data_IF_760133194374
#
_entry.id   IF_760133194374
#
_cell.length_a   1.000
_cell.length_b   1.000
_cell.length_c   1.000
_cell.angle_alpha   90.00
_cell.angle_beta   90.00
_cell.angle_gamma   90.00
#
_symmetry.space_group_name_H-M   'P 1'
#
loop_
_entity.id
_entity.type
_entity.pdbx_description
1 polymer ?
#
# COMPACT_ATOMS: atom_id res chain seq x y z
N UNK A 1 25.08 -39.58 -26.12
CA UNK A 1 25.37 -38.44 -27.27
C UNK A 1 26.88 -37.90 -26.95
N UNK A 2 27.64 -38.17 -27.88
CA UNK A 2 29.11 -37.47 -27.81
C UNK A 2 29.24 -36.02 -27.98
N UNK A 3 29.92 -35.51 -27.32
CA UNK A 3 30.16 -33.88 -27.37
C UNK A 3 31.24 -33.79 -28.34
N UNK A 4 30.94 -32.55 -29.41
CA UNK A 4 31.85 -32.76 -30.43
C UNK A 4 33.17 -32.09 -30.03
N UNK A 5 34.36 -32.28 -30.27
CA UNK A 5 35.41 -31.54 -30.36
C UNK A 5 35.71 -30.68 -30.61
N UNK A 6 35.74 -29.18 -30.26
CA UNK A 6 36.51 -28.69 -31.36
C UNK A 6 37.76 -28.24 -31.49
N UNK A 7 38.19 -28.56 -33.04
CA UNK A 7 39.51 -28.73 -33.15
C UNK A 7 40.39 -27.63 -33.78
N UNK A 8 41.41 -27.07 -33.13
CA UNK A 8 41.98 -25.71 -33.60
C UNK A 8 43.03 -25.67 -34.00
N UNK A 9 43.00 -24.99 -35.74
CA UNK A 9 44.36 -24.69 -35.47
C UNK A 9 44.82 -23.26 -35.94
N UNK A 10 45.94 -22.49 -35.19
CA UNK A 10 45.93 -21.18 -35.31
C UNK A 10 46.45 -20.42 -36.59
N UNK A 11 45.84 -19.48 -37.46
CA UNK A 11 46.39 -19.16 -38.44
C UNK A 11 47.06 -18.51 -37.93
N UNK A 12 47.89 -18.55 -39.27
CA UNK A 12 49.62 -17.84 -38.83
C UNK A 12 49.80 -16.67 -40.06
N UNK A 13 50.11 -15.92 -39.84
CA UNK A 13 50.56 -14.47 -41.00
C UNK A 13 52.12 -14.65 -40.99
N UNK A 14 52.78 -15.36 -42.09
CA UNK A 14 54.35 -15.15 -42.20
C UNK A 14 54.39 -13.90 -43.29
N UNK A 15 55.42 -13.56 -43.17
CA UNK A 15 56.00 -12.05 -44.17
C UNK A 15 57.81 -11.70 -43.53
N UNK A 16 58.39 -11.58 -44.94
CA UNK A 16 59.84 -11.21 -44.47
C UNK A 16 60.10 -10.09 -44.35
N UNK A 17 60.27 -9.99 -42.63
CA UNK A 17 59.78 -8.14 -42.29
C UNK A 17 61.38 -7.53 -42.71
N UNK A 18 62.47 -8.52 -42.66
CA UNK A 18 63.73 -8.12 -42.98
C UNK A 18 63.67 -7.64 -44.13
N UNK A 19 63.48 -8.30 -45.33
CA UNK A 19 63.40 -7.86 -46.50
C UNK A 19 62.25 -6.73 -47.05
N UNK A 20 61.39 -6.77 -46.56
CA UNK A 20 60.41 -5.85 -46.56
C UNK A 20 61.07 -4.48 -45.97
N UNK A 21 61.74 -3.96 -44.79
CA UNK A 21 62.43 -3.13 -44.29
C UNK A 21 63.86 -3.00 -45.22
N UNK A 22 64.33 -3.96 -45.95
CA UNK A 22 65.54 -3.49 -46.47
C UNK A 22 65.17 -2.98 -47.65
N UNK A 23 64.28 -3.31 -48.03
CA UNK A 23 63.51 -2.28 -49.34
C UNK A 23 62.68 -1.17 -49.25
N UNK A 24 62.24 -1.23 -48.27
CA UNK A 24 61.17 0.40 -47.74
C UNK A 24 62.57 1.00 -47.37
N UNK A 25 63.96 0.41 -46.67
CA UNK A 25 64.96 1.96 -46.57
C UNK A 25 65.85 1.94 -47.84
N UNK A 26 65.94 0.97 -48.69
CA UNK A 26 66.52 1.20 -49.93
C UNK A 26 65.98 2.63 -51.02
N UNK A 27 64.34 2.55 -50.99
CA UNK A 27 63.56 3.58 -51.09
C UNK A 27 63.55 4.96 -50.82
N UNK A 28 63.93 5.34 -49.58
CA UNK A 28 63.82 6.55 -48.50
C UNK A 28 65.23 6.81 -48.52
N UNK A 29 66.09 6.42 -49.43
CA UNK A 29 67.83 6.21 -48.97
C UNK A 29 68.02 7.62 -50.20
N UNK A 30 67.40 7.58 -51.28
CA UNK A 30 67.62 8.47 -52.09
C UNK A 30 67.04 9.31 -52.13
N UNK A 31 66.64 9.68 -50.57
CA UNK A 31 66.00 11.27 -50.36
C UNK A 31 67.03 11.73 -48.89
N UNK A 32 67.92 10.70 -48.45
CA UNK A 32 68.52 11.59 -47.01
C UNK A 32 69.29 12.41 -47.27
N UNK A 33 69.31 12.96 -46.88
CA UNK A 33 70.24 14.53 -47.07
C UNK A 33 69.73 15.65 -48.48
N UNK A 34 68.58 15.51 -48.69
CA UNK A 34 67.87 15.88 -49.91
C UNK A 34 67.50 17.47 -49.68
N UNK A 35 68.44 18.82 -50.08
CA UNK A 35 68.16 19.83 -49.72
C UNK A 35 67.66 20.11 -51.13
N UNK A 36 66.32 20.60 -50.87
CA UNK A 36 65.39 20.71 -52.38
C UNK A 36 65.32 21.99 -52.43
N UNK A 37 65.63 22.34 -53.45
CA UNK A 37 65.35 23.82 -54.51
C UNK A 37 64.20 24.24 -55.27
N UNK A 38 64.25 25.68 -55.01
CA UNK A 38 62.52 25.82 -56.17
C UNK A 38 62.14 25.01 -57.22
N UNK A 39 63.10 25.19 -57.82
CA UNK A 39 62.86 23.92 -59.67
C UNK A 39 63.01 22.75 -59.00
N UNK A 40 63.07 22.03 -58.05
CA UNK A 40 62.62 20.88 -57.74
C UNK A 40 61.42 20.50 -57.22
N UNK A 41 60.50 21.77 -56.91
CA UNK A 41 59.29 21.20 -56.04
C UNK A 41 58.59 20.72 -56.80
N UNK A 42 58.13 20.51 -58.38
CA UNK A 42 57.35 19.93 -59.41
C UNK A 42 57.59 18.41 -59.10
N UNK A 43 58.88 18.25 -59.52
CA UNK A 43 59.60 16.53 -59.29
C UNK A 43 59.20 16.05 -58.05
N UNK A 44 59.30 16.67 -56.90
CA UNK A 44 59.72 16.44 -55.34
C UNK A 44 58.23 16.25 -55.14
N UNK A 45 57.22 16.96 -55.39
CA UNK A 45 55.91 16.61 -54.91
C UNK A 45 55.22 15.04 -55.68
N UNK A 46 55.61 14.90 -57.07
CA UNK A 46 55.45 13.68 -57.77
C UNK A 46 56.26 12.71 -56.71
N UNK A 47 57.20 12.62 -56.22
CA UNK A 47 57.65 11.09 -55.44
C UNK A 47 57.33 11.01 -53.65
N UNK A 48 56.73 12.39 -53.24
CA UNK A 48 56.00 12.61 -52.20
C UNK A 48 55.10 11.68 -52.81
N UNK A 49 53.95 11.49 -53.64
CA UNK A 49 53.10 11.01 -53.83
C UNK A 49 53.28 9.60 -54.06
N UNK A 50 54.71 9.04 -54.86
CA UNK A 50 55.26 8.11 -54.77
C UNK A 50 55.08 7.11 -53.52
N UNK A 51 55.78 8.08 -52.70
CA UNK A 51 55.69 7.55 -51.07
C UNK A 51 54.50 7.58 -50.49
N UNK A 52 53.64 7.83 -50.96
CA UNK A 52 52.23 8.13 -50.19
C UNK A 52 51.52 6.54 -50.98
N UNK A 53 51.71 6.06 -52.02
CA UNK A 53 50.93 5.00 -52.80
C UNK A 53 51.60 4.15 -52.01
N UNK A 54 52.97 4.00 -51.96
CA UNK A 54 53.77 2.65 -51.12
C UNK A 54 53.55 2.45 -49.95
N UNK A 55 53.38 3.25 -49.05
CA UNK A 55 52.72 2.76 -47.35
C UNK A 55 51.12 2.51 -47.92
N UNK A 56 50.27 3.34 -48.48
CA UNK A 56 48.85 3.09 -48.69
C UNK A 56 48.96 1.54 -49.14
N UNK A 57 49.90 0.78 -50.04
CA UNK A 57 49.68 -0.76 -50.44
C UNK A 57 49.92 -1.48 -49.30
N UNK A 58 50.79 -1.14 -48.84
CA UNK A 58 51.47 -2.03 -47.18
C UNK A 58 50.45 -1.79 -46.27
N UNK A 59 49.84 -0.66 -45.73
CA UNK A 59 48.58 -0.56 -45.00
C UNK A 59 47.17 -1.52 -45.59
N UNK A 60 47.00 -1.51 -46.93
CA UNK A 60 45.80 -2.15 -47.87
C UNK A 60 46.20 -3.60 -47.27
N UNK A 61 47.36 -4.14 -47.61
CA UNK A 61 48.03 -5.66 -47.54
C UNK A 61 48.06 -5.85 -46.11
N UNK A 62 48.22 -5.24 -44.74
CA UNK A 62 47.83 -5.22 -43.46
C UNK A 62 46.48 -5.60 -43.28
N UNK A 63 45.75 -4.79 -43.96
CA UNK A 63 44.00 -4.72 -43.80
C UNK A 63 43.62 -6.39 -44.22
N UNK A 64 44.07 -6.50 -45.08
CA UNK A 64 43.52 -7.79 -45.96
C UNK A 64 44.11 -9.56 -45.48
N UNK A 65 45.09 -8.80 -44.68
CA UNK A 65 45.55 -10.16 -44.18
C UNK A 65 44.31 -10.50 -42.93
N UNK A 66 44.73 -9.32 -41.97
CA UNK A 66 44.05 -9.60 -40.60
C UNK A 66 42.49 -9.55 -41.19
N UNK A 67 41.63 -9.06 -42.00
CA UNK A 67 40.24 -9.52 -42.76
C UNK A 67 40.49 -11.06 -42.93
N UNK A 68 41.49 -11.62 -43.72
CA UNK A 68 41.48 -12.68 -44.16
C UNK A 68 41.76 -13.48 -42.79
N UNK A 69 41.99 -13.53 -41.81
CA UNK A 69 42.52 -14.39 -40.55
C UNK A 69 41.24 -13.95 -39.47
N UNK A 70 40.55 -13.13 -39.18
CA UNK A 70 39.65 -12.39 -38.54
C UNK A 70 38.47 -13.15 -39.73
N UNK A 71 37.55 -13.34 -40.56
CA UNK A 71 36.78 -14.03 -41.21
C UNK A 71 36.64 -15.17 -40.44
N UNK A 72 37.18 -16.37 -40.46
CA UNK A 72 36.99 -17.80 -40.18
C UNK A 72 36.43 -17.87 -38.37
N UNK A 73 37.74 -16.99 -37.90
CA UNK A 73 36.97 -16.76 -36.76
C UNK A 73 35.55 -16.23 -36.20
N UNK A 74 35.10 -15.26 -36.98
CA UNK A 74 33.99 -14.58 -36.87
C UNK A 74 32.40 -15.42 -37.10
N UNK A 75 32.73 -16.32 -38.54
CA UNK A 75 32.28 -17.19 -38.42
C UNK A 75 32.22 -18.59 -37.75
N UNK A 76 33.37 -18.75 -36.84
CA UNK A 76 33.42 -19.90 -36.01
C UNK A 76 32.32 -18.99 -34.57
N UNK A 77 32.58 -17.72 -34.11
CA UNK A 77 31.99 -17.38 -32.78
C UNK A 77 30.41 -17.73 -33.25
N UNK A 78 30.22 -16.93 -34.30
CA UNK A 78 28.46 -16.80 -35.06
C UNK A 78 27.95 -18.59 -35.03
N UNK A 79 28.57 -19.23 -35.64
CA UNK A 79 27.75 -20.69 -35.57
C UNK A 79 27.66 -21.28 -34.21
N UNK A 80 29.03 -20.79 -33.30
CA UNK A 80 29.06 -21.54 -31.96
C UNK A 80 27.38 -20.28 -31.16
N UNK A 81 27.27 -19.62 -31.50
CA UNK A 81 26.68 -18.57 -30.92
C UNK A 81 24.90 -19.37 -31.46
N UNK A 82 24.99 -19.23 -32.56
CA UNK A 82 23.55 -19.96 -33.07
C UNK A 82 23.46 -21.40 -32.57
N UNK A 83 24.43 -22.61 -32.30
CA UNK A 83 24.23 -23.43 -32.05
C UNK A 83 23.52 -23.40 -30.28
N UNK A 84 24.32 -22.28 -29.43
CA UNK A 84 24.18 -21.75 -28.39
C UNK A 84 22.38 -21.17 -27.81
N UNK A 85 22.00 -20.45 -29.17
CA UNK A 85 20.65 -20.23 -28.91
C UNK A 85 19.31 -21.00 -29.19
N UNK A 86 20.43 -22.37 -29.63
CA UNK A 86 19.31 -23.38 -30.08
C UNK A 86 18.95 -23.67 -28.71
N UNK A 87 20.04 -24.00 -27.72
CA UNK A 87 19.91 -24.36 -26.19
C UNK A 87 19.46 -23.73 -25.01
N UNK A 88 19.00 -22.24 -25.46
CA UNK A 88 18.17 -21.09 -24.27
C UNK A 88 16.99 -21.36 -25.35
N UNK A 89 16.80 -21.24 -26.27
CA UNK A 89 15.36 -21.62 -27.46
C UNK A 89 14.24 -22.63 -26.37
N UNK A 90 15.46 -23.87 -26.24
CA UNK A 90 14.82 -25.26 -26.04
C UNK A 90 14.24 -24.95 -24.20
N UNK A 91 15.19 -24.28 -23.74
CA UNK A 91 15.13 -24.11 -21.77
C UNK A 91 14.21 -22.82 -22.09
N UNK A 92 14.21 -21.70 -22.50
CA UNK A 92 13.01 -21.10 -22.29
C UNK A 92 11.00 -21.74 -23.04
N UNK A 93 11.25 -22.77 -23.86
CA UNK A 93 9.62 -23.42 -23.87
C UNK A 93 9.73 -24.47 -23.09
N UNK A 94 10.69 -24.95 -22.52
CA UNK A 94 10.35 -25.49 -21.15
C UNK A 94 9.82 -25.03 -20.14
N UNK A 95 10.39 -23.79 -19.73
CA UNK A 95 10.66 -23.13 -18.85
C UNK A 95 8.85 -22.03 -18.58
N UNK A 96 8.73 -22.12 -20.17
CA UNK A 96 7.22 -21.47 -20.11
C UNK A 96 6.42 -22.78 -19.67
N UNK A 97 6.36 -23.96 -20.08
CA UNK A 97 5.46 -25.21 -19.85
C UNK A 97 5.67 -25.54 -18.51
N UNK A 98 6.55 -25.39 -17.56
CA UNK A 98 6.61 -25.68 -16.39
C UNK A 98 5.60 -24.65 -15.70
N UNK A 99 5.75 -22.82 -15.96
CA UNK A 99 5.28 -22.47 -15.72
C UNK A 99 3.80 -22.15 -15.50
N UNK A 100 3.32 -22.78 -17.05
CA UNK A 100 1.84 -23.20 -17.39
C UNK A 100 1.21 -24.16 -16.39
N UNK A 101 2.25 -24.80 -15.94
CA UNK A 101 1.84 -26.21 -15.48
C UNK A 101 1.49 -25.69 -13.73
N UNK A 102 2.51 -25.21 -13.20
CA UNK A 102 2.70 -24.33 -11.77
C UNK A 102 1.54 -23.47 -11.74
N UNK A 103 1.12 -23.17 -12.81
CA UNK A 103 -0.53 -22.17 -12.83
C UNK A 103 -1.63 -22.70 -12.75
N UNK A 104 -1.44 -23.73 -13.31
CA UNK A 104 -3.03 -24.68 -13.39
C UNK A 104 -3.23 -25.32 -11.92
N UNK A 105 -2.02 -25.97 -11.69
CA UNK A 105 -1.89 -26.88 -10.19
C UNK A 105 -2.38 -25.17 -8.96
N UNK A 106 -1.88 -24.16 -9.54
CA UNK A 106 -2.13 -23.23 -8.28
C UNK A 106 -3.81 -22.74 -8.50
N UNK A 107 -4.32 -22.65 -9.90
CA UNK A 107 -5.85 -22.58 -10.00
C UNK A 107 -6.25 -23.43 -9.54
N UNK A 108 -6.24 -24.93 -9.89
CA UNK A 108 -7.10 -25.97 -8.73
C UNK A 108 -6.83 -26.06 -7.87
N UNK A 109 -5.83 -25.87 -6.80
CA UNK A 109 -5.94 -25.47 -5.88
C UNK A 109 -6.72 -24.69 -5.14
N UNK A 110 -6.59 -23.35 -5.75
CA UNK A 110 -7.58 -22.22 -5.91
C UNK A 110 -8.80 -22.51 -5.39
N UNK A 111 -9.75 -23.53 -6.53
CA UNK A 111 -10.79 -24.42 -6.20
C UNK A 111 -11.34 -25.03 -4.99
N UNK A 112 -10.18 -25.96 -4.66
CA UNK A 112 -10.19 -26.41 -3.64
C UNK A 112 -10.11 -26.22 -2.24
N UNK A 113 -9.49 -25.26 -2.19
CA UNK A 113 -9.46 -24.53 -1.20
C UNK A 113 -10.88 -23.44 -0.96
N UNK A 114 -11.10 -23.02 -1.78
CA UNK A 114 -12.50 -22.35 -2.06
C UNK A 114 -13.77 -23.14 -1.33
N UNK A 115 -13.53 -24.46 -2.16
CA UNK A 115 -14.29 -25.48 -1.42
C UNK A 115 -14.35 -25.79 -0.30
N UNK A 116 -12.88 -26.01 0.41
CA UNK A 116 -13.05 -26.24 1.77
C UNK A 116 -13.17 -24.70 2.88
N UNK A 117 -13.24 -23.88 2.23
CA UNK A 117 -13.37 -22.66 3.25
C UNK A 117 -15.24 -22.72 3.13
N UNK A 118 -15.75 -22.64 1.96
CA UNK A 118 -17.51 -22.97 1.86
C UNK A 118 -17.65 -23.83 2.72
N UNK A 119 -17.37 -24.97 3.01
CA UNK A 119 -17.60 -26.12 3.60
C UNK A 119 -17.26 -26.03 4.75
N UNK A 120 -16.21 -25.83 5.59
CA UNK A 120 -15.88 -25.65 7.21
C UNK A 120 -17.07 -24.12 7.88
N UNK A 121 -17.13 -23.05 6.69
CA UNK A 121 -17.94 -22.17 7.17
C UNK A 121 -19.35 -22.67 7.26
N UNK A 122 -20.07 -23.62 6.29
CA UNK A 122 -21.40 -24.04 6.21
C UNK A 122 -21.11 -24.83 7.58
N UNK A 123 -20.34 -25.52 8.09
CA UNK A 123 -19.76 -26.97 9.39
C UNK A 123 -20.35 -26.24 10.72
N UNK A 124 -19.79 -24.48 10.54
CA UNK A 124 -20.44 -23.72 11.56
C UNK A 124 -21.21 -22.90 11.81
N UNK A 125 -21.92 -22.65 9.97
CA UNK A 125 -23.74 -22.20 10.29
C UNK A 125 -22.96 -20.79 10.31
N UNK A 126 -21.87 -20.35 9.55
CA UNK A 126 -21.64 -18.65 9.36
C UNK A 126 -21.33 -18.65 7.46
N UNK A 127 -22.15 -19.18 7.02
CA UNK A 127 -21.88 -18.83 5.07
C UNK A 127 -21.50 -17.67 4.46
N UNK A 128 -22.03 -16.25 5.61
CA UNK A 128 -21.93 -14.82 5.32
C UNK A 128 -20.20 -14.48 6.06
N UNK A 129 -19.69 -15.51 5.80
CA UNK A 129 -18.23 -14.80 6.82
C UNK A 129 -17.28 -15.03 5.24
N UNK A 130 -16.77 -13.72 5.21
CA UNK A 130 -15.96 -13.86 3.94
C UNK A 130 -14.50 -14.21 4.53
N UNK A 131 -13.38 -15.17 4.21
CA UNK A 131 -12.18 -15.40 4.81
C UNK A 131 -11.33 -15.39 3.32
N UNK A 132 -10.62 -14.75 3.11
CA UNK A 132 -9.48 -14.42 1.48
C UNK A 132 -9.12 -15.45 1.69
N UNK A 133 -8.57 -15.75 0.41
CA UNK A 133 -7.35 -16.73 0.63
C UNK A 133 -6.21 -16.26 0.51
N UNK A 134 -5.60 -16.65 1.07
CA UNK A 134 -3.68 -16.11 1.48
C UNK A 134 -3.06 -17.24 0.21
N UNK A 135 -2.24 -16.40 0.17
CA UNK A 135 -1.32 -16.96 -1.04
C UNK A 135 -0.71 -18.12 -0.52
N UNK A 136 -0.23 -18.39 0.38
CA UNK A 136 0.77 -19.69 0.73
C UNK A 136 0.07 -20.41 1.17
N UNK A 137 -1.44 -20.70 0.77
CA UNK A 137 -2.62 -21.58 0.81
C UNK A 137 -2.26 -22.56 -0.58
N UNK A 138 -1.84 -21.50 -1.60
CA UNK A 138 -1.93 -21.99 -2.90
C UNK A 138 -0.84 -22.97 -3.12
N UNK A 139 0.18 -23.04 -2.34
CA UNK A 139 1.53 -23.68 -2.13
C UNK A 139 1.27 -25.15 -2.58
N UNK A 140 1.79 -25.62 -3.48
CA UNK A 140 2.18 -26.89 -3.47
C UNK A 140 2.01 -27.91 -2.43
N UNK A 141 3.16 -27.58 -1.49
CA UNK A 141 3.80 -28.42 -0.12
C UNK A 141 2.71 -28.06 0.74
N UNK A 142 1.77 -27.32 1.09
CA UNK A 142 1.31 -26.96 1.96
C UNK A 142 -0.05 -27.73 2.18
N UNK A 143 -0.71 -29.06 2.86
CA UNK A 143 -1.12 -29.55 2.69
C UNK A 143 -3.02 -28.99 3.12
N UNK A 144 -3.73 -29.17 2.42
CA UNK A 144 -4.99 -29.00 2.25
C UNK A 144 -5.95 -29.00 4.42
N UNK A 145 -5.32 -30.03 5.22
CA UNK A 145 -5.58 -30.29 5.86
C UNK A 145 -5.64 -29.20 7.19
N UNK A 146 -3.91 -28.83 7.25
CA UNK A 146 -2.91 -27.66 7.13
C UNK A 146 -4.14 -26.33 7.14
N UNK A 147 -4.20 -26.20 5.78
CA UNK A 147 -5.17 -25.26 5.57
C UNK A 147 -6.77 -24.94 6.52
N UNK A 148 -7.25 -26.28 6.40
CA UNK A 148 -8.48 -26.72 6.64
C UNK A 148 -8.27 -26.28 8.79
N UNK A 149 -7.28 -26.32 9.40
CA UNK A 149 -7.22 -25.78 11.00
C UNK A 149 -7.05 -24.55 11.26
N UNK A 150 -6.17 -23.80 10.04
CA UNK A 150 -6.20 -22.48 9.48
C UNK A 150 -7.33 -21.71 9.13
N UNK A 151 -8.65 -22.45 8.68
CA UNK A 151 -9.38 -21.87 8.31
C UNK A 151 -10.55 -21.89 9.80
N UNK A 152 -10.45 -22.92 9.84
CA UNK A 152 -11.38 -23.40 11.71
C UNK A 152 -10.58 -22.12 12.75
N UNK A 153 -9.69 -22.12 12.78
CA UNK A 153 -8.50 -20.94 13.77
C UNK A 153 -9.75 -19.53 13.52
N UNK A 154 -9.84 -19.33 12.27
CA UNK A 154 -10.06 -18.13 11.68
C UNK A 154 -11.34 -17.94 12.32
N UNK A 155 -11.90 -18.59 12.17
CA UNK A 155 -13.78 -19.09 12.05
C UNK A 155 -14.07 -18.96 13.69
N UNK A 156 -13.06 -19.95 14.53
CA UNK A 156 -13.28 -19.79 16.06
C UNK A 156 -12.91 -18.52 16.71
N UNK A 157 -12.21 -17.81 16.28
CA UNK A 157 -11.41 -16.36 16.63
C UNK A 157 -12.67 -15.39 16.43
N UNK A 158 -13.27 -15.21 15.13
CA UNK A 158 -14.45 -14.85 15.13
C UNK A 158 -15.73 -15.11 16.07
N UNK A 159 -16.33 -16.51 15.54
CA UNK A 159 -16.91 -16.57 17.16
C UNK A 159 -17.40 -16.07 18.34
N UNK A 160 -15.54 -15.92 18.91
CA UNK A 160 -15.53 -15.58 20.08
C UNK A 160 -15.79 -14.47 20.25
N UNK A 161 -14.81 -13.50 19.33
CA UNK A 161 -14.92 -12.28 19.16
C UNK A 161 -16.33 -11.90 19.47
N UNK A 162 -17.30 -12.06 18.65
CA UNK A 162 -19.00 -12.16 18.26
C UNK A 162 -19.67 -12.39 19.56
N UNK A 163 -19.34 -13.37 20.32
CA UNK A 163 -19.35 -13.22 21.84
C UNK A 163 -18.69 -12.61 23.28
N UNK A 164 -18.14 -12.18 22.78
CA UNK A 164 -17.41 -11.63 23.64
C UNK A 164 -18.14 -9.84 23.61
N UNK A 165 -18.46 -9.38 22.30
CA UNK A 165 -18.96 -8.21 21.58
C UNK A 165 -20.51 -8.49 22.52
N UNK A 166 -21.09 -9.64 22.00
CA UNK A 166 -22.61 -9.46 22.83
C UNK A 166 -22.55 -9.60 24.46
N UNK A 167 -22.16 -9.98 24.80
CA UNK A 167 -21.53 -10.40 26.60
C UNK A 167 -21.08 -9.21 26.77
N UNK A 168 -20.33 -8.27 26.39
CA UNK A 168 -20.20 -6.51 26.40
C UNK A 168 -21.66 -5.58 26.69
N UNK A 169 -22.06 -5.94 25.09
CA UNK A 169 -23.41 -5.35 25.12
C UNK A 169 -24.25 -5.81 25.97
N UNK A 170 -24.69 -6.86 25.81
CA UNK A 170 -25.63 -7.65 27.08
C UNK A 170 -25.12 -6.92 28.48
N UNK A 171 -23.77 -6.53 29.04
CA UNK A 171 -23.85 -6.30 30.60
C UNK A 171 -24.08 -4.60 30.26
N UNK A 172 -23.82 -3.77 29.29
CA UNK A 172 -24.16 -2.97 29.27
C UNK A 172 -25.92 -2.47 29.39
N UNK A 173 -26.62 -3.56 28.71
CA UNK A 173 -28.08 -3.47 29.11
C UNK A 173 -28.54 -3.71 30.18
N UNK A 174 -28.30 -4.93 30.97
CA UNK A 174 -28.33 -5.48 32.17
C UNK A 174 -27.72 -4.18 33.04
N UNK A 175 -26.63 -3.59 33.05
CA UNK A 175 -26.40 -2.18 33.76
C UNK A 175 -27.69 -1.28 33.83
N UNK A 176 -28.02 -0.77 32.45
CA UNK A 176 -28.57 0.21 31.96
C UNK A 176 -30.02 0.12 32.65
N UNK A 177 -30.96 -1.29 32.56
CA UNK A 177 -32.27 -1.59 33.42
C UNK A 177 -31.59 -1.37 34.87
N UNK A 178 -30.62 -1.98 35.63
CA UNK A 178 -30.20 -2.11 37.04
C UNK A 178 -30.11 -0.26 37.46
N UNK A 179 -29.89 0.49 36.96
CA UNK A 179 -29.87 1.74 37.06
C UNK A 179 -31.36 2.25 36.84
N UNK A 180 -31.76 2.03 35.63
CA UNK A 180 -32.97 3.02 35.68
C UNK A 180 -34.36 2.49 36.92
N UNK A 181 -33.94 1.14 37.15
CA UNK A 181 -34.82 -0.01 38.19
C UNK A 181 -34.76 0.94 39.50
N UNK A 182 -33.30 1.33 39.62
CA UNK A 182 -32.77 2.05 41.12
C UNK A 182 -33.45 3.65 41.25
N UNK A 183 -33.11 4.17 39.94
CA UNK A 183 -34.28 5.88 39.41
C UNK A 183 -35.16 5.56 39.58
N UNK A 184 -35.84 4.49 39.59
CA UNK A 184 -37.20 4.56 39.69
C UNK A 184 -37.64 4.17 41.37
N UNK A 185 -37.11 3.53 41.94
CA UNK A 185 -37.52 2.72 43.03
C UNK A 185 -36.93 4.16 43.92
N UNK A 186 -36.07 5.01 43.75
CA UNK A 186 -35.57 6.44 44.55
C UNK A 186 -36.69 7.22 44.16
N UNK A 187 -37.01 7.42 43.07
CA UNK A 187 -38.03 8.81 42.82
C UNK A 187 -39.55 8.45 43.79
N UNK A 188 -40.11 7.01 43.75
CA UNK A 188 -41.04 6.46 44.69
C UNK A 188 -40.93 6.99 46.20
N UNK A 189 -39.68 6.99 46.59
CA UNK A 189 -38.98 7.04 47.86
C UNK A 189 -39.07 8.83 48.03
N UNK A 190 -38.52 9.40 47.38
CA UNK A 190 -38.50 10.90 47.26
C UNK A 190 -39.50 12.05 46.74
N UNK A 191 -40.47 11.41 46.01
CA UNK A 191 -41.63 11.73 45.54
C UNK A 191 -41.18 12.73 44.75
N UNK A 192 -40.06 12.67 43.96
CA UNK A 192 -39.68 13.24 42.46
C UNK A 192 -38.97 12.78 41.54
N UNK A 193 -38.63 12.58 40.26
CA UNK A 193 -38.34 11.53 39.58
C UNK A 193 -36.70 12.67 38.74
N UNK A 194 -35.48 12.13 38.64
CA UNK A 194 -34.40 12.55 37.99
C UNK A 194 -34.52 11.96 36.47
N UNK A 195 -34.44 12.11 35.38
CA UNK A 195 -34.36 11.27 34.24
C UNK A 195 -33.21 10.48 34.28
N UNK A 196 -33.34 9.10 34.06
CA UNK A 196 -32.57 8.33 33.83
C UNK A 196 -31.27 9.24 32.65
N UNK A 197 -31.85 10.33 31.25
CA UNK A 197 -30.57 10.42 30.78
C UNK A 197 -29.39 11.12 31.79
N UNK A 198 -29.58 12.01 32.86
CA UNK A 198 -28.85 12.18 33.77
C UNK A 198 -27.47 11.17 34.42
N UNK A 199 -28.09 9.92 34.46
CA UNK A 199 -26.80 9.44 34.91
C UNK A 199 -26.34 8.36 33.61
N UNK A 200 -26.40 9.06 32.36
CA UNK A 200 -25.66 8.30 31.30
C UNK A 200 -24.02 7.99 31.19
N UNK A 201 -23.86 8.75 32.04
CA UNK A 201 -22.14 8.59 32.45
C UNK A 201 -22.07 7.61 33.38
N UNK A 202 -22.83 7.01 33.81
CA UNK A 202 -22.68 6.03 35.31
C UNK A 202 -22.93 4.62 34.36
N UNK A 203 -23.32 4.88 32.79
CA UNK A 203 -23.53 3.13 32.02
C UNK A 203 -21.90 2.91 31.74
N UNK A 204 -21.40 3.46 31.68
CA UNK A 204 -19.35 2.78 31.61
C UNK A 204 -19.43 2.07 32.63
N UNK A 205 -18.70 0.62 31.80
CA UNK A 205 -18.30 -0.36 32.61
C UNK A 205 -17.63 -0.26 33.72
N UNK A 206 -16.36 0.39 33.33
CA UNK A 206 -14.96 1.19 34.02
C UNK A 206 -15.26 1.10 35.19
N UNK A 207 -16.79 1.35 35.83
CA UNK A 207 -17.20 1.88 37.54
C UNK A 207 -17.75 0.94 37.90
N UNK A 208 -17.56 0.09 38.97
CA UNK A 208 -18.51 -0.68 39.43
C UNK A 208 -19.58 -0.94 39.73
N UNK A 209 -20.56 -1.33 39.42
CA UNK A 209 -21.92 -0.87 39.25
C UNK A 209 -22.48 -0.70 41.15
N UNK A 210 -22.04 -1.27 41.76
CA UNK A 210 -22.58 -0.75 43.28
C UNK A 210 -22.15 0.63 43.56
N UNK A 211 -20.85 1.06 42.88
CA UNK A 211 -20.54 2.24 43.09
C UNK A 211 -21.29 3.37 42.25
N UNK A 212 -21.91 2.96 41.24
CA UNK A 212 -22.92 3.79 39.79
C UNK A 212 -24.03 3.98 40.89
N UNK A 213 -24.60 2.97 41.57
CA UNK A 213 -25.80 2.98 41.93
C UNK A 213 -25.68 3.55 43.09
N UNK A 214 -24.61 4.10 44.29
CA UNK A 214 -24.55 4.60 45.36
C UNK A 214 -24.50 5.99 44.95
N UNK A 215 -23.63 6.25 43.71
CA UNK A 215 -23.69 7.87 43.19
C UNK A 215 -25.24 8.32 42.67
N UNK A 216 -25.74 7.95 42.45
CA UNK A 216 -27.40 7.28 41.97
C UNK A 216 -28.27 8.15 43.00
N UNK A 217 -27.81 7.34 44.35
CA UNK A 217 -28.56 7.45 45.88
C UNK A 217 -27.88 8.97 46.03
N UNK A 218 -26.71 9.40 46.03
CA UNK A 218 -26.37 10.53 46.38
C UNK A 218 -26.57 12.01 45.60
N UNK A 219 -27.40 11.89 44.64
CA UNK A 219 -27.60 12.76 43.94
C UNK A 219 -29.20 13.04 44.02
N UNK A 220 -29.78 11.74 44.59
CA UNK A 220 -31.23 12.30 44.81
C UNK A 220 -31.20 13.07 46.50
N UNK A 221 -30.49 12.16 47.60
CA UNK A 221 -30.62 12.75 48.63
C UNK A 221 -30.17 14.44 48.55
N UNK A 222 -28.72 15.10 47.38
CA UNK A 222 -28.48 16.34 47.35
C UNK A 222 -29.64 17.02 47.02
N UNK A 223 -30.33 16.57 45.92
CA UNK A 223 -31.85 17.14 45.29
C UNK A 223 -32.71 17.25 46.13
N UNK A 224 -32.59 16.00 46.94
CA UNK A 224 -33.74 16.85 48.11
C UNK A 224 -33.46 17.67 49.33
N UNK A 225 -32.15 17.95 49.81
CA UNK A 225 -31.50 18.51 50.62
C UNK A 225 -31.47 20.08 50.12
N UNK A 226 -30.95 19.85 48.82
CA UNK A 226 -31.46 21.36 48.09
C UNK A 226 -33.09 22.16 47.86
N UNK A 227 -33.77 20.98 48.15
CA UNK A 227 -35.21 21.29 47.80
C UNK A 227 -35.83 21.89 49.26
N UNK A 228 -35.25 21.60 50.24
CA UNK A 228 -35.49 21.74 51.44
C UNK A 228 -34.70 23.04 52.10
N UNK A 229 -33.86 23.31 51.53
CA UNK A 229 -32.98 24.29 51.74
C UNK A 229 -33.80 25.57 50.70
N UNK A 230 -34.25 25.35 50.21
CA UNK A 230 -34.84 26.21 48.81
C UNK A 230 -36.41 26.77 49.63
N UNK A 231 -36.65 25.70 49.71
CA UNK A 231 -38.32 25.87 51.08
C UNK A 231 -38.02 26.86 52.35
N UNK A 232 -36.92 26.63 52.96
CA UNK A 232 -36.27 27.49 54.19
C UNK A 232 -35.73 28.45 53.97
N UNK A 233 -35.64 28.64 53.07
CA UNK A 233 -34.99 30.86 52.80
C UNK A 233 -35.79 31.23 52.64
N UNK A 234 -36.04 32.50 53.63
CA UNK A 234 -37.29 33.78 53.51
C UNK A 234 -37.14 34.54 51.79
N UNK A 235 -38.42 34.53 51.84
CA UNK A 235 -38.61 35.14 50.31
C UNK A 235 -38.04 36.51 50.37
N UNK A 236 -37.11 36.58 49.28
CA UNK A 236 -35.95 37.18 49.45
C UNK A 236 -36.46 38.43 48.55
N UNK A 237 -37.28 39.54 48.23
CA UNK A 237 -37.93 40.64 47.33
C UNK A 237 -36.86 40.97 46.47
N UNK A 238 -37.79 41.31 45.35
CA UNK A 238 -36.67 41.44 43.92
C UNK A 238 -36.43 42.75 43.88
N UNK A 239 -35.32 43.15 44.28
CA UNK A 239 -34.66 44.52 44.40
C UNK A 239 -33.99 44.72 42.58
N UNK A 240 -35.05 45.53 42.09
CA UNK A 240 -35.09 46.29 40.76
C UNK A 240 -34.59 47.22 40.95
N UNK A 241 -32.57 47.13 40.34
CA UNK A 241 -32.11 48.35 39.69
C UNK A 241 -32.18 48.09 37.83
N UNK A 242 -33.44 49.34 37.47
CA UNK A 242 -33.24 49.84 35.98
C UNK A 242 -32.05 50.17 35.51
N UNK A 243 -31.87 49.84 34.39
CA UNK A 243 -31.19 50.94 33.62
C UNK A 243 -32.10 50.61 32.16
N UNK A 244 -32.79 51.57 31.11
CA UNK A 244 -33.42 51.50 30.36
C UNK A 244 -33.77 50.01 29.05
N UNK A 245 -35.40 50.41 28.89
CA UNK A 245 -35.63 49.94 27.73
C UNK A 245 -35.76 51.04 26.22
N UNK A 246 -35.58 50.92 25.40
CA UNK A 246 -35.79 51.71 24.55
C UNK A 246 -36.95 50.92 24.16
N UNK A 247 -38.05 51.62 23.39
CA UNK A 247 -39.32 50.77 22.72
C UNK A 247 -39.00 50.28 21.37
N UNK A 248 -39.73 48.99 21.17
CA UNK A 248 -39.96 48.76 19.99
C UNK A 248 -41.61 48.06 19.94
N UNK A 249 -41.89 49.01 18.99
CA UNK A 249 -43.75 48.40 18.32
C UNK A 249 -43.51 47.21 18.10
N UNK A 250 -44.68 46.66 18.06
CA UNK A 250 -45.11 45.42 17.53
C UNK A 250 -45.18 45.39 16.35
N UNK A 251 -44.54 44.14 15.61
CA UNK A 251 -44.94 44.16 14.33
C UNK A 251 -45.37 42.39 14.03
N UNK A 252 -46.62 42.27 13.46
CA UNK A 252 -46.58 40.82 13.48
C UNK A 252 -46.30 39.89 12.20
N UNK A 253 -46.24 38.85 12.79
CA UNK A 253 -45.86 37.69 11.72
C UNK A 253 -44.67 37.28 11.02
N UNK A 254 -44.03 36.00 10.53
CA UNK A 254 -44.70 34.37 10.62
C UNK A 254 -44.19 33.85 11.45
N UNK A 255 -44.49 32.62 10.69
CA UNK A 255 -44.43 31.34 11.86
C UNK A 255 -42.55 31.14 11.67
N UNK A 256 -42.49 30.18 12.85
CA UNK A 256 -40.85 29.78 13.37
C UNK A 256 -40.91 28.30 12.42
N UNK A 257 -39.93 28.33 11.48
CA UNK A 257 -39.54 27.12 11.32
C UNK A 257 -39.60 25.65 12.38
N UNK A 258 -39.68 24.86 12.20
CA UNK A 258 -39.30 23.65 13.04
C UNK A 258 -37.84 23.17 12.71
N UNK A 259 -36.72 23.37 13.67
CA UNK A 259 -35.24 23.68 14.30
C UNK A 259 -35.52 21.52 14.33
N UNK A 260 -34.68 21.18 13.52
CA UNK A 260 -33.98 19.48 14.54
C UNK A 260 -32.92 19.63 14.59
N UNK A 261 -32.44 19.29 16.01
CA UNK A 261 -30.98 19.00 15.99
C UNK A 261 -30.69 17.71 16.17
N UNK A 262 -29.31 17.19 15.31
CA UNK A 262 -28.71 16.15 15.70
C UNK A 262 -27.12 16.38 15.77
N UNK A 263 -26.79 15.27 16.19
CA UNK A 263 -25.41 15.19 16.68
C UNK A 263 -24.24 13.57 16.56
N UNK A 264 -23.89 13.52 15.50
CA UNK A 264 -22.86 12.67 15.05
C UNK A 264 -22.00 12.76 15.45
N UNK A 265 -21.05 11.42 15.81
CA UNK A 265 -19.88 10.87 15.49
C UNK A 265 -19.28 9.91 14.66
N UNK A 266 -18.57 10.19 13.83
CA UNK A 266 -17.97 9.64 13.00
C UNK A 266 -16.43 8.66 13.20
N UNK A 267 -16.27 7.79 12.83
CA UNK A 267 -15.39 6.60 12.98
C UNK A 267 -14.70 6.20 11.51
N UNK A 268 -13.34 6.77 11.02
CA UNK A 268 -13.43 6.50 9.43
C UNK A 268 -11.69 5.87 9.56
N UNK A 269 -11.91 5.26 8.38
CA UNK A 269 -10.13 4.91 7.94
C UNK A 269 -9.45 6.21 7.38
N UNK A 270 -8.02 6.68 7.57
CA UNK A 270 -7.35 7.79 7.09
C UNK A 270 -7.37 7.55 5.59
N UNK A 271 -7.49 7.05 4.37
CA UNK A 271 -7.60 6.95 3.36
C UNK A 271 -9.02 7.40 2.56
N UNK A 272 -10.11 7.61 3.57
CA UNK A 272 -11.21 7.83 3.32
C UNK A 272 -11.38 9.39 3.79
N UNK A 273 -10.32 9.98 4.55
CA UNK A 273 -10.63 11.27 5.29
C UNK A 273 -10.58 12.12 3.71
N UNK A 274 -10.52 11.97 2.83
CA UNK A 274 -10.76 13.23 1.66
C UNK A 274 -12.55 13.22 1.09
N UNK A 275 -12.91 12.12 1.46
CA UNK A 275 -14.32 11.53 1.25
C UNK A 275 -15.34 12.14 2.40
N UNK A 276 -14.79 11.86 3.72
CA UNK A 276 -15.93 12.35 4.27
C UNK A 276 -15.82 14.01 4.71
N UNK A 277 -14.18 14.42 4.33
CA UNK A 277 -14.66 15.92 4.34
C UNK A 277 -15.56 16.88 3.30
N UNK A 278 -15.77 16.12 1.91
CA UNK A 278 -16.29 16.31 1.05
C UNK A 278 -17.87 16.31 1.79
N UNK A 279 -18.22 15.23 2.23
CA UNK A 279 -19.31 14.77 2.37
C UNK A 279 -20.19 15.86 3.74
N UNK A 280 -18.97 15.94 4.53
CA UNK A 280 -19.28 16.86 5.57
C UNK A 280 -19.27 18.63 5.44
N UNK A 281 -19.28 19.21 4.29
CA UNK A 281 -18.86 19.96 3.43
C UNK A 281 -20.63 20.61 2.78
N UNK A 282 -21.04 18.78 2.15
CA UNK A 282 -22.10 19.19 1.56
C UNK A 282 -23.53 19.19 2.32
N UNK A 283 -23.35 18.68 3.92
CA UNK A 283 -23.93 18.53 4.96
C UNK A 283 -23.84 19.75 5.90
N UNK A 284 -23.16 20.54 5.79
CA UNK A 284 -23.06 22.15 6.17
C UNK A 284 -23.52 22.85 5.38
N UNK A 285 -23.66 22.47 4.15
CA UNK A 285 -24.49 23.45 3.30
C UNK A 285 -26.36 23.54 3.54
N UNK A 286 -26.36 22.41 3.95
CA UNK A 286 -27.76 22.00 4.25
C UNK A 286 -28.65 22.52 5.43
N UNK A 287 -27.48 22.87 6.48
CA UNK A 287 -27.63 23.17 8.07
C UNK A 287 -27.73 24.62 7.98
N UNK A 288 -28.39 24.99 9.24
CA UNK A 288 -28.59 26.42 9.24
C UNK A 288 -27.67 26.60 10.45
N UNK A 289 -27.03 26.08 11.41
CA UNK A 289 -25.77 26.39 11.97
C UNK A 289 -25.15 25.12 12.20
N UNK A 290 -23.65 24.68 11.62
CA UNK A 290 -22.86 23.72 11.84
C UNK A 290 -21.72 23.70 12.67
N UNK A 291 -21.50 22.58 13.73
CA UNK A 291 -20.44 23.25 14.68
C UNK A 291 -19.54 21.41 14.33
N UNK A 292 -18.08 22.05 14.38
CA UNK A 292 -17.22 20.85 14.26
C UNK A 292 -16.15 20.95 15.71
N UNK A 293 -16.19 19.76 16.05
CA UNK A 293 -15.31 19.29 17.19
C UNK A 293 -14.24 18.02 16.95
N UNK A 294 -13.22 18.86 16.93
CA UNK A 294 -12.34 17.73 16.67
C UNK A 294 -11.76 16.73 17.62
N UNK A 295 -12.25 15.45 17.21
CA UNK A 295 -12.39 14.52 18.39
C UNK A 295 -9.92 14.15 18.18
N UNK A 296 -9.98 13.97 19.67
CA UNK A 296 -8.62 13.95 19.57
C UNK A 296 -7.67 12.64 19.12
N UNK A 297 -7.02 12.50 18.04
CA UNK A 297 -6.14 11.26 17.56
C UNK A 297 -5.54 10.72 19.06
N UNK A 298 -6.23 9.12 18.53
CA UNK A 298 -5.35 8.04 19.59
C UNK A 298 -4.37 7.76 18.52
N UNK A 299 -3.44 7.89 19.20
CA UNK A 299 -1.68 7.67 18.92
C UNK A 299 -1.60 6.30 18.91
#
# INVERSE_FOLDING_TARGET
MTEPKITETLPAISFNAEELEAWVRAIVANYEGLVVTEDMVPAIKSEMAGLNKVRDRLEAARKEAVRRVSAPIREFEDRIKAVTAIIVEARAGLDAQVKAFEELQRADKRREVQFLITATLDEHGLPGLDIPIQDGWLNKTKPLRTIKAEVEAIILRHIQQQRERAALEQARQDRAVAIEQKVEALAEIYGFSLPASSFLRLQDLQVPLAEALTQIEQAYSARAQAMRIALAAPAATPSRSAQVLQPVAPSAAPGRPLRKTLTITLEYDAMREPAVLASLRHLESLCASFTRTPGMRAA
#
